data_IF_805138097159
#
_entry.id   IF_805138097159
#
_cell.length_a   1.000
_cell.length_b   1.000
_cell.length_c   1.000
_cell.angle_alpha   90.00
_cell.angle_beta   90.00
_cell.angle_gamma   90.00
#
_symmetry.space_group_name_H-M   'P 1'
#
loop_
_entity.id
_entity.type
_entity.pdbx_description
1 polymer ?
#
# COMPACT_ATOMS: atom_id res chain seq x y z
N UNK A 1 -2.04 21.40 0.53
CA UNK A 1 -4.07 20.93 1.00
C UNK A 1 -4.65 21.53 0.58
N UNK A 2 -5.16 22.14 -0.67
CA UNK A 2 -6.73 23.14 -0.70
C UNK A 2 -7.71 21.95 -0.68
N UNK A 3 -7.67 20.63 -1.39
CA UNK A 3 -8.75 19.59 -1.04
C UNK A 3 -9.65 19.76 0.22
N UNK A 4 -8.36 19.67 1.79
CA UNK A 4 -9.05 19.82 2.83
C UNK A 4 -9.35 21.22 3.09
N UNK A 5 -8.96 22.29 2.91
CA UNK A 5 -9.52 23.51 3.28
C UNK A 5 -10.82 23.88 2.49
N UNK A 6 -11.22 23.03 1.32
CA UNK A 6 -11.86 23.27 0.52
C UNK A 6 -13.48 22.47 1.26
N UNK A 7 -12.81 21.12 2.08
CA UNK A 7 -14.21 20.14 2.48
C UNK A 7 -14.54 21.17 3.68
N UNK A 8 -13.52 21.77 4.31
CA UNK A 8 -13.26 22.43 5.97
C UNK A 8 -14.27 23.49 5.38
N UNK A 9 -14.37 23.80 4.62
CA UNK A 9 -15.35 25.43 3.99
C UNK A 9 -16.82 24.74 3.64
N UNK A 10 -16.84 23.76 3.48
CA UNK A 10 -18.12 23.24 3.72
C UNK A 10 -18.91 22.46 4.31
N UNK A 11 -18.50 22.23 6.15
CA UNK A 11 -18.64 21.95 7.39
C UNK A 11 -18.32 20.47 7.09
N UNK A 12 -16.84 19.94 6.41
CA UNK A 12 -16.29 18.45 6.64
C UNK A 12 -14.54 18.66 6.87
N UNK A 13 -14.69 18.41 8.00
CA UNK A 13 -12.94 18.81 8.92
C UNK A 13 -12.83 17.03 8.44
N UNK A 14 -11.70 17.23 7.47
CA UNK A 14 -11.10 15.91 6.71
C UNK A 14 -9.88 15.52 8.12
N UNK A 15 -9.77 14.77 8.34
CA UNK A 15 -8.65 14.35 9.85
C UNK A 15 -7.71 13.76 9.73
N UNK A 16 -7.65 12.96 7.93
CA UNK A 16 -6.31 12.35 7.38
C UNK A 16 -6.60 11.89 6.34
N UNK A 17 -5.24 12.76 5.65
CA UNK A 17 -4.87 12.42 4.28
C UNK A 17 -3.91 11.91 4.07
N UNK A 18 -3.56 10.45 3.19
CA UNK A 18 -2.84 9.55 3.14
C UNK A 18 -2.40 9.39 1.43
N UNK A 19 -0.88 9.28 1.50
CA UNK A 19 -0.74 8.61 -0.06
C UNK A 19 -0.87 7.49 -0.28
N UNK A 20 -1.12 6.41 -0.58
CA UNK A 20 -0.86 4.97 -1.25
C UNK A 20 0.82 4.58 -1.39
N UNK A 21 1.27 3.69 -1.13
CA UNK A 21 2.67 3.59 -1.20
C UNK A 21 2.69 2.25 -1.82
N UNK A 22 1.73 1.37 -2.83
CA UNK A 22 1.97 0.27 -3.15
C UNK A 22 3.38 -0.08 -3.91
N UNK A 23 4.14 0.62 -4.04
CA UNK A 23 5.43 -0.24 -4.97
C UNK A 23 6.81 0.53 -3.91
N UNK A 24 6.63 -0.02 -2.99
CA UNK A 24 8.47 0.58 -2.74
C UNK A 24 9.22 -0.43 -2.70
N UNK A 25 10.25 0.42 -2.74
CA UNK A 25 11.63 -0.93 -3.53
C UNK A 25 11.99 -1.73 -2.02
N UNK A 26 11.51 -2.02 -0.89
CA UNK A 26 12.05 -2.89 0.49
C UNK A 26 10.97 -4.04 0.04
N UNK A 27 9.98 -3.59 -0.08
CA UNK A 27 8.74 -4.61 -1.11
C UNK A 27 8.98 -5.32 -1.93
N UNK A 28 9.30 -4.78 -3.19
CA UNK A 28 10.19 -5.50 -4.36
C UNK A 28 11.18 -6.38 -4.12
N UNK A 29 12.21 -5.62 -3.19
CA UNK A 29 13.46 -6.36 -2.56
C UNK A 29 12.94 -7.99 -2.00
N UNK A 30 12.22 -7.68 -0.84
CA UNK A 30 11.48 -8.63 0.11
C UNK A 30 11.47 -9.64 -0.83
N UNK A 31 10.20 -9.21 -1.56
CA UNK A 31 9.64 -10.08 -2.71
C UNK A 31 10.40 -10.94 -3.43
N UNK A 32 11.44 -10.02 -3.65
CA UNK A 32 12.54 -10.71 -5.06
C UNK A 32 13.01 -11.46 -4.54
N UNK A 33 13.60 -11.46 -3.05
CA UNK A 33 14.65 -12.18 -2.63
C UNK A 33 13.95 -13.59 -1.99
N UNK A 34 12.54 -13.67 -1.86
CA UNK A 34 12.06 -14.91 -1.13
C UNK A 34 11.74 -15.38 -2.79
N UNK A 35 11.00 -15.21 -3.84
CA UNK A 35 11.20 -15.43 -4.76
C UNK A 35 11.74 -16.54 -5.45
N UNK A 36 13.69 -15.93 -5.17
CA UNK A 36 14.72 -16.59 -5.54
C UNK A 36 14.79 -17.75 -4.88
N UNK A 37 14.96 -17.74 -3.17
CA UNK A 37 14.90 -18.40 -2.68
C UNK A 37 14.42 -19.98 -2.71
N UNK A 38 13.02 -19.58 -3.48
CA UNK A 38 12.34 -20.71 -3.57
C UNK A 38 11.91 -20.93 -5.08
N UNK A 39 12.95 -20.72 -5.60
CA UNK A 39 13.28 -21.14 -7.39
C UNK A 39 12.22 -20.57 -8.13
N UNK A 40 11.31 -19.83 -7.56
CA UNK A 40 10.56 -19.33 -8.48
C UNK A 40 10.53 -17.94 -9.36
N UNK A 41 10.18 -18.06 -10.79
CA UNK A 41 10.54 -16.59 -11.93
C UNK A 41 9.96 -15.45 -10.96
N UNK A 42 11.24 -14.39 -10.83
CA UNK A 42 11.17 -13.21 -10.25
C UNK A 42 10.69 -12.48 -11.47
N UNK A 43 9.45 -11.67 -10.92
CA UNK A 43 9.14 -10.78 -11.70
C UNK A 43 9.50 -9.46 -11.84
N UNK A 44 10.18 -8.71 -10.68
CA UNK A 44 11.27 -7.37 -10.51
C UNK A 44 11.98 -7.30 -10.88
N UNK A 45 13.29 -8.06 -11.36
CA UNK A 45 14.49 -8.32 -11.88
C UNK A 45 14.81 -7.09 -12.61
N UNK A 46 14.14 -6.70 -13.70
CA UNK A 46 14.02 -5.33 -14.39
C UNK A 46 13.46 -4.50 -13.57
N UNK A 47 12.59 -4.74 -13.00
CA UNK A 47 12.14 -3.00 -12.31
C UNK A 47 13.00 -2.76 -11.24
N UNK A 48 13.73 -3.71 -10.47
CA UNK A 48 14.78 -3.14 -9.51
C UNK A 48 15.98 -2.77 -10.72
N UNK A 49 16.50 -3.31 -11.87
CA UNK A 49 17.57 -2.69 -12.03
C UNK A 49 17.54 -1.12 -12.76
N UNK A 50 16.32 -1.13 -12.90
CA UNK A 50 15.63 0.39 -13.60
C UNK A 50 15.23 1.17 -12.58
N UNK A 51 15.96 1.05 -10.80
CA UNK A 51 15.53 1.68 -10.04
C UNK A 51 16.17 3.00 -9.29
N UNK A 52 17.26 3.34 -10.69
CA UNK A 52 18.46 4.06 -9.73
C UNK A 52 17.78 5.47 -9.57
N UNK A 53 17.01 5.90 -10.07
CA UNK A 53 16.40 7.47 -9.71
C UNK A 53 14.83 7.84 -9.04
N UNK A 54 14.18 6.86 -8.65
CA UNK A 54 13.45 6.73 -8.06
C UNK A 54 13.54 7.31 -6.17
N UNK A 55 12.85 8.18 -6.27
CA UNK A 55 12.64 9.07 -4.90
C UNK A 55 11.68 7.82 -3.74
N UNK A 56 12.82 8.35 -2.66
CA UNK A 56 12.59 7.38 -1.81
C UNK A 56 11.24 7.89 -1.18
N UNK A 57 10.63 6.80 -0.86
CA UNK A 57 9.07 6.68 -0.49
C UNK A 57 9.17 6.44 0.97
N UNK A 58 8.38 7.33 1.64
CA UNK A 58 8.22 8.14 3.23
C UNK A 58 7.06 6.98 3.61
N UNK A 59 7.21 6.04 4.18
CA UNK A 59 6.23 4.39 4.60
C UNK A 59 5.90 5.60 6.34
N UNK A 60 5.15 5.65 6.60
CA UNK A 60 4.55 5.95 8.01
C UNK A 60 3.60 4.94 8.48
N UNK A 61 3.20 4.43 7.52
CA UNK A 61 2.19 3.45 8.15
C UNK A 61 1.68 2.10 7.03
N UNK A 62 1.75 1.09 7.77
CA UNK A 62 1.61 -0.10 7.55
C UNK A 62 0.30 -0.88 7.78
N UNK A 63 -0.64 -1.04 6.96
CA UNK A 63 -1.76 -1.81 7.55
C UNK A 63 -1.83 -3.14 7.05
N UNK A 64 -2.29 -4.40 8.46
CA UNK A 64 -2.36 -5.72 7.84
C UNK A 64 -3.60 -6.09 6.73
N UNK A 65 -3.24 -6.91 5.83
CA UNK A 65 -3.91 -6.92 4.97
C UNK A 65 -4.19 -8.52 4.28
N UNK A 66 -3.22 -9.43 4.97
CA UNK A 66 -3.06 -10.31 4.54
C UNK A 66 -4.16 -11.38 3.97
N UNK A 67 -4.90 -11.42 5.42
CA UNK A 67 -6.82 -11.92 5.17
C UNK A 67 -7.37 -11.53 4.10
N UNK A 68 -6.82 -10.47 3.70
CA UNK A 68 -8.25 -9.99 2.28
C UNK A 68 -7.11 -10.03 0.54
N UNK A 69 -6.04 -10.58 0.91
CA UNK A 69 -5.47 -10.66 -0.27
C UNK A 69 -6.07 -11.26 -1.62
N UNK A 70 -7.00 -12.67 -1.36
CA UNK A 70 -7.61 -13.17 -1.84
C UNK A 70 -8.88 -12.30 -2.36
N UNK A 71 -9.34 -11.99 -1.75
CA UNK A 71 -10.33 -10.74 -2.28
C UNK A 71 -9.85 -9.61 -3.42
N UNK A 72 -8.54 -9.24 -3.20
CA UNK A 72 -7.97 -7.99 -3.65
C UNK A 72 -7.79 -8.62 -4.77
N UNK A 73 -7.26 -9.96 -4.87
CA UNK A 73 -6.98 -10.72 -6.25
C UNK A 73 -8.28 -10.77 -6.88
N UNK A 74 -9.38 -11.47 -6.38
CA UNK A 74 -10.56 -11.87 -7.12
C UNK A 74 -10.95 -9.96 -7.72
N UNK A 75 -10.86 -9.23 -7.54
CA UNK A 75 -11.56 -7.75 -7.30
C UNK A 75 -10.54 -7.34 -8.80
N UNK A 76 -9.48 -7.60 -8.65
CA UNK A 76 -8.13 -7.07 -9.90
C UNK A 76 -9.22 -7.73 -11.28
N UNK A 77 -9.39 -9.30 -10.69
CA UNK A 77 -9.01 -10.26 -12.11
C UNK A 77 -10.79 -9.95 -12.47
N UNK A 78 -11.86 -9.35 -12.01
CA UNK A 78 -13.28 -8.86 -12.07
C UNK A 78 -12.75 -7.63 -13.07
N UNK A 79 -11.96 -7.17 -13.15
CA UNK A 79 -11.65 -5.98 -14.64
C UNK A 79 -10.81 -6.72 -15.28
N UNK A 80 -11.73 -7.27 -15.67
CA UNK A 80 -11.48 -8.57 -17.12
C UNK A 80 -10.72 -7.94 -18.79
N UNK A 81 -11.42 -6.61 -18.50
CA UNK A 81 -10.89 -5.87 -20.06
C UNK A 81 -9.70 -5.13 -19.61
N UNK A 82 -8.74 -4.92 -18.30
CA UNK A 82 -8.12 -4.36 -18.38
C UNK A 82 -6.79 -5.13 -17.75
N UNK A 83 -6.88 -6.34 -16.93
CA UNK A 83 -6.19 -7.14 -16.46
C UNK A 83 -5.91 -8.58 -16.95
N UNK A 84 -4.93 -9.29 -17.34
CA UNK A 84 -4.67 -10.20 -17.94
C UNK A 84 -4.77 -10.89 -16.44
N UNK A 85 -5.23 -12.08 -16.48
CA UNK A 85 -5.54 -13.10 -15.48
C UNK A 85 -4.08 -13.90 -15.45
N UNK A 86 -3.08 -14.13 -16.85
CA UNK A 86 -2.15 -14.54 -16.48
C UNK A 86 -1.14 -13.47 -16.34
N UNK A 87 -1.26 -12.52 -16.60
CA UNK A 87 -0.16 -11.50 -16.41
C UNK A 87 0.57 -11.17 -14.86
N UNK A 88 1.65 -10.27 -14.82
CA UNK A 88 2.45 -9.65 -13.60
C UNK A 88 2.07 -9.44 -12.35
N UNK A 89 0.84 -9.29 -12.30
CA UNK A 89 -0.32 -9.12 -11.32
C UNK A 89 -0.49 -10.07 -10.25
N UNK A 90 -0.28 -11.45 -10.72
CA UNK A 90 -0.41 -12.53 -10.02
C UNK A 90 0.49 -13.34 -10.21
N UNK A 91 2.24 -12.69 -10.47
CA UNK A 91 2.75 -13.71 -10.56
C UNK A 91 3.72 -13.77 -9.22
N UNK A 92 3.03 -13.18 -7.86
CA UNK A 92 3.96 -13.78 -6.80
C UNK A 92 2.99 -14.15 -5.97
N UNK A 93 3.04 -15.61 -5.49
CA UNK A 93 1.79 -16.30 -5.08
C UNK A 93 1.44 -15.63 -3.77
N UNK A 94 -0.10 -16.10 -3.18
CA UNK A 94 -0.72 -14.89 -2.39
C UNK A 94 0.35 -15.66 -0.77
N UNK A 95 0.07 -16.91 -0.61
CA UNK A 95 1.02 -17.73 0.04
C UNK A 95 2.78 -16.75 0.54
N UNK A 96 3.27 -16.75 -0.36
CA UNK A 96 4.71 -15.99 -0.32
C UNK A 96 4.34 -14.74 0.39
N UNK A 97 3.21 -13.61 -0.25
CA UNK A 97 2.90 -12.27 -0.09
C UNK A 97 2.74 -12.31 1.10
N UNK A 98 1.80 -13.11 1.65
CA UNK A 98 1.77 -13.11 3.22
C UNK A 98 2.44 -13.64 4.29
N UNK A 99 3.43 -14.68 3.95
CA UNK A 99 4.88 -14.60 4.28
C UNK A 99 5.88 -13.14 4.82
N UNK A 100 6.01 -12.82 3.43
CA UNK A 100 7.00 -11.89 3.69
C UNK A 100 6.39 -10.61 3.49
N UNK A 101 5.30 -10.10 3.12
CA UNK A 101 4.99 -8.91 3.11
C UNK A 101 3.10 -8.54 3.55
N UNK A 102 3.23 -8.78 4.69
CA UNK A 102 1.48 -8.83 4.81
C UNK A 102 0.85 -7.66 4.72
N UNK A 103 1.64 -6.65 4.71
CA UNK A 103 0.85 -5.20 4.94
C UNK A 103 0.62 -4.18 3.65
N UNK A 104 -0.24 -3.89 3.81
CA UNK A 104 -0.17 -2.39 2.65
C UNK A 104 0.24 -1.44 3.24
N UNK A 105 0.68 -0.24 2.39
CA UNK A 105 1.24 0.67 2.82
C UNK A 105 1.21 1.91 2.39
N UNK A 106 0.69 3.55 3.44
CA UNK A 106 0.70 4.53 3.18
C UNK A 106 1.87 5.73 4.13
N UNK A 107 1.91 6.73 3.68
CA UNK A 107 2.32 7.78 4.04
C UNK A 107 1.16 8.99 4.63
N UNK A 108 1.27 9.27 5.24
CA UNK A 108 0.64 9.85 6.18
C UNK A 108 1.21 11.81 5.27
N UNK A 109 -0.16 12.21 5.05
CA UNK A 109 0.46 13.43 4.40
C UNK A 109 -0.35 15.00 4.97
N UNK A 110 -1.58 14.65 6.42
CA UNK A 110 -1.70 15.42 7.08
C UNK A 110 -2.62 14.65 8.21
N UNK A 111 -2.30 15.34 9.22
CA UNK A 111 -3.57 14.99 10.23
C UNK A 111 -3.52 16.18 10.77
N UNK A 112 -4.92 16.64 11.25
CA UNK A 112 -5.52 17.37 12.57
C UNK A 112 -6.04 16.98 13.32
N UNK A 113 -5.14 15.75 13.62
CA UNK A 113 -5.83 14.59 15.48
C UNK A 113 -4.68 14.39 16.21
N UNK A 114 -3.83 15.68 16.04
CA UNK A 114 -2.40 16.12 16.98
C UNK A 114 -1.44 15.18 16.13
N UNK A 115 -0.29 14.97 17.22
CA UNK A 115 0.85 14.19 16.83
C UNK A 115 0.69 12.80 16.64
N UNK A 116 1.33 11.78 16.02
CA UNK A 116 0.94 11.06 15.45
C UNK A 116 2.42 9.96 15.25
N UNK A 117 2.55 8.96 15.67
CA UNK A 117 3.27 7.98 15.66
C UNK A 117 3.96 7.14 13.88
N UNK A 118 4.77 7.60 13.66
CA UNK A 118 5.01 7.75 12.55
C UNK A 118 4.91 5.81 12.10
N UNK A 119 4.33 5.51 12.84
CA UNK A 119 4.67 3.76 12.59
C UNK A 119 3.49 3.29 12.87
N UNK A 120 2.51 4.00 12.19
CA UNK A 120 0.88 3.51 12.66
C UNK A 120 0.68 2.27 11.81
N UNK A 121 -0.27 1.56 12.94
CA UNK A 121 -0.81 0.20 11.58
C UNK A 121 -2.16 -0.02 11.51
N UNK A 122 -3.14 1.50 12.04
CA UNK A 122 -4.30 1.66 11.79
C UNK A 122 -4.66 3.27 11.04
N UNK A 123 -5.10 3.26 10.08
CA UNK A 123 -5.79 4.99 9.32
C UNK A 123 -6.50 5.37 9.82
N UNK A 124 -7.56 5.14 11.04
CA UNK A 124 -8.53 5.68 11.35
C UNK A 124 -7.87 5.64 13.21
N UNK A 125 -6.47 5.54 13.56
CA UNK A 125 -5.71 5.95 14.89
C UNK A 125 -6.29 7.52 15.39
N UNK A 126 -6.59 8.07 15.99
CA UNK A 126 -6.91 9.26 16.51
C UNK A 126 -8.13 9.96 15.80
N UNK A 127 -8.78 9.01 14.98
CA UNK A 127 -9.83 9.71 14.06
C UNK A 127 -10.99 9.54 15.43
N UNK A 128 -11.75 10.73 15.61
CA UNK A 128 -13.08 10.77 16.01
C UNK A 128 -14.62 11.01 15.15
N UNK A 129 -15.31 10.52 15.46
CA UNK A 129 -16.82 10.39 15.20
C UNK A 129 -16.98 11.91 14.68
N UNK A 130 -17.86 12.06 13.84
CA UNK A 130 -18.71 13.42 13.82
C UNK A 130 -19.64 13.35 14.94
N UNK A 131 -20.27 12.67 15.43
CA UNK A 131 -21.73 12.83 16.15
C UNK A 131 -21.40 12.57 17.80
N UNK A 132 -19.74 13.13 17.86
CA UNK A 132 -19.07 13.30 19.32
C UNK A 132 -18.70 14.60 19.41
#
# INVERSE_FOLDING_TARGET
MAAVALAASGGWQVQKVYYNQQHTRARLEALSAAMLERGLPNPYDSWLQNWQDRRPVNVTTQVECSAFFEIRANALLAHATQVDPGGQWFAVPISLQREVWPTEEFELAFSSVGEIDVSETDLFTGVVDDDE
#
